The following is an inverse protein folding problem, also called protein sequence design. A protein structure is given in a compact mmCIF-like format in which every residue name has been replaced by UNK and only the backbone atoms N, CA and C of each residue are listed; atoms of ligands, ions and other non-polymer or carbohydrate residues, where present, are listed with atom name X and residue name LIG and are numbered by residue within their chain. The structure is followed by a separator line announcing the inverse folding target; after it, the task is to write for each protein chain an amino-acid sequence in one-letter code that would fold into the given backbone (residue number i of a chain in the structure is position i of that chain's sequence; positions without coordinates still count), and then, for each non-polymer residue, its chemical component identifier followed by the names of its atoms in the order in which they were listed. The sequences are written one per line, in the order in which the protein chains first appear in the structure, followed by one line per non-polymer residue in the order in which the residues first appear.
data_IF_453142879601
#
_entry.id   IF_453142879601
#
_cell.length_a   1.000
_cell.length_b   1.000
_cell.length_c   1.000
_cell.angle_alpha   90.00
_cell.angle_beta   90.00
_cell.angle_gamma   90.00
#
_symmetry.space_group_name_H-M   'P 1'
#
loop_
_entity.id
_entity.type
_entity.pdbx_description
1 polymer ?
#
# COMPACT_ATOMS: atom_id res chain seq x y z
N UNK A 1 -13.09 -5.01 34.54
CA UNK A 1 -13.40 -4.02 33.91
C UNK A 1 -12.28 -3.27 33.01
N UNK A 2 -11.13 -4.03 33.00
CA UNK A 2 -10.18 -3.51 31.56
C UNK A 2 -10.57 -4.57 30.50
N UNK A 3 -10.66 -5.82 30.42
CA UNK A 3 -10.79 -6.56 28.87
C UNK A 3 -12.45 -6.09 28.27
N UNK A 4 -13.02 -5.12 28.45
CA UNK A 4 -14.23 -4.93 27.93
C UNK A 4 -13.86 -3.59 27.22
N UNK A 5 -12.94 -2.83 28.01
CA UNK A 5 -12.50 -1.73 27.18
C UNK A 5 -11.19 -1.73 26.10
N UNK A 6 -10.74 -2.99 26.25
CA UNK A 6 -9.92 -3.23 25.04
C UNK A 6 -10.36 -3.94 24.15
N UNK A 7 -11.72 -4.79 24.64
CA UNK A 7 -12.68 -5.55 23.11
C UNK A 7 -13.42 -4.17 22.30
N UNK A 8 -13.36 -3.54 23.28
CA UNK A 8 -14.49 -2.37 22.52
C UNK A 8 -13.37 -1.25 21.76
N UNK A 9 -12.32 -1.08 21.87
CA UNK A 9 -11.15 -0.71 21.44
C UNK A 9 -10.88 -0.76 20.08
N UNK A 10 -10.64 -2.43 20.09
CA UNK A 10 -10.01 -3.06 19.52
C UNK A 10 -11.68 -3.69 17.93
N UNK A 11 -13.10 -3.52 18.73
CA UNK A 11 -14.21 -3.47 17.32
C UNK A 11 -13.66 -1.93 17.01
N UNK A 12 -14.05 -0.92 17.55
CA UNK A 12 -13.89 0.35 16.79
C UNK A 12 -13.38 0.42 15.68
N UNK A 13 -11.54 0.05 16.34
CA UNK A 13 -10.97 0.78 15.45
C UNK A 13 -10.03 -0.29 14.35
N UNK A 14 -9.93 -1.50 14.16
CA UNK A 14 -9.83 -3.33 14.31
C UNK A 14 -10.31 -2.85 12.62
N UNK A 15 -9.41 -3.22 11.80
CA UNK A 15 -10.25 -3.16 10.11
C UNK A 15 -10.14 -1.99 9.65
N UNK A 16 -10.07 -0.86 9.81
CA UNK A 16 -10.56 0.45 8.66
C UNK A 16 -9.30 0.57 8.13
N UNK A 17 -9.95 1.36 6.70
CA UNK A 17 -8.81 1.98 5.96
C UNK A 17 -8.25 3.38 6.61
N UNK A 18 -8.93 3.91 7.64
CA UNK A 18 -9.45 5.10 7.93
C UNK A 18 -8.36 5.19 9.26
N UNK A 19 -8.42 4.42 9.90
CA UNK A 19 -7.96 4.22 11.81
C UNK A 19 -6.43 3.89 11.53
N UNK A 20 -5.60 4.15 11.97
CA UNK A 20 -4.25 4.11 12.56
C UNK A 20 -4.26 2.44 13.03
N UNK A 21 -3.48 1.63 12.44
CA UNK A 21 -3.41 0.27 12.43
C UNK A 21 -2.69 0.28 13.22
N UNK A 22 -2.44 -0.78 14.50
CA UNK A 22 -1.74 -1.34 15.61
C UNK A 22 -0.82 -1.57 14.97
N UNK A 23 0.87 -2.40 15.98
CA UNK A 23 1.42 -2.95 15.47
C UNK A 23 1.74 -4.13 14.66
N UNK A 24 0.32 -5.23 15.67
CA UNK A 24 0.32 -6.50 15.89
C UNK A 24 -0.59 -6.63 14.58
N UNK A 25 -1.81 -5.75 14.26
CA UNK A 25 -2.48 -5.83 12.78
C UNK A 25 -1.54 -5.45 11.36
N UNK A 26 -0.26 -4.63 11.57
CA UNK A 26 0.60 -4.39 10.60
C UNK A 26 1.39 -5.25 10.37
N UNK A 27 1.77 -6.03 11.32
CA UNK A 27 2.57 -7.07 11.47
C UNK A 27 1.75 -8.68 10.74
N UNK A 28 0.64 -8.68 11.21
CA UNK A 28 -0.62 -10.02 11.09
C UNK A 28 -0.32 -9.38 9.04
N UNK A 29 -1.18 -8.54 8.81
CA UNK A 29 -1.25 -7.94 7.15
C UNK A 29 0.03 -8.35 6.85
N UNK A 30 1.24 -7.88 6.84
CA UNK A 30 2.35 -7.95 6.27
C UNK A 30 2.70 -9.51 6.01
N UNK A 31 2.92 -10.27 7.30
CA UNK A 31 3.29 -11.76 7.17
C UNK A 31 1.61 -12.65 6.26
N UNK A 32 0.58 -12.33 6.51
CA UNK A 32 -0.64 -12.72 5.80
C UNK A 32 -0.25 -12.43 3.98
N UNK A 33 0.18 -11.22 3.77
CA UNK A 33 0.25 -11.04 2.19
C UNK A 33 1.48 -11.79 1.63
N UNK A 34 2.49 -11.47 2.58
CA UNK A 34 3.96 -12.62 2.52
C UNK A 34 3.99 -13.69 1.96
N UNK A 35 3.21 -14.27 2.95
CA UNK A 35 3.13 -15.65 2.34
C UNK A 35 1.68 -16.19 1.48
N UNK A 36 0.62 -15.52 1.26
CA UNK A 36 -0.32 -15.37 0.14
C UNK A 36 0.77 -15.58 -1.38
N UNK A 37 1.71 -14.98 -1.58
CA UNK A 37 1.94 -15.14 -3.09
C UNK A 37 2.78 -16.09 -3.07
N UNK A 38 2.64 -16.80 -4.35
CA UNK A 38 3.56 -18.35 -4.41
C UNK A 38 4.95 -17.25 -4.65
N UNK A 39 6.08 -18.55 -4.27
CA UNK A 39 7.35 -18.20 -4.62
C UNK A 39 7.94 -17.60 -5.94
N UNK A 40 7.11 -18.68 -7.14
CA UNK A 40 7.47 -18.45 -8.70
C UNK A 40 6.66 -17.09 -8.74
N UNK A 41 5.57 -16.51 -8.23
CA UNK A 41 5.47 -15.49 -8.84
C UNK A 41 6.48 -13.76 -8.25
N UNK A 42 6.78 -13.86 -6.70
CA UNK A 42 7.53 -13.13 -6.30
C UNK A 42 8.66 -12.86 -7.10
N UNK A 43 9.18 -14.15 -7.55
CA UNK A 43 10.55 -13.67 -8.26
C UNK A 43 10.09 -14.00 -9.81
N UNK A 44 9.26 -13.47 -10.48
CA UNK A 44 9.05 -13.64 -11.46
C UNK A 44 9.35 -12.34 -12.48
N UNK A 45 10.24 -12.10 -13.57
CA UNK A 45 10.77 -10.96 -13.98
C UNK A 45 9.88 -10.87 -14.70
N UNK A 46 9.36 -8.98 -14.93
CA UNK A 46 8.59 -8.09 -15.69
C UNK A 46 9.11 -8.50 -17.35
N UNK A 47 7.99 -9.45 -17.96
CA UNK A 47 7.81 -9.82 -19.01
C UNK A 47 7.39 -8.64 -20.45
N UNK A 48 7.53 -7.47 -19.74
CA UNK A 48 7.51 -6.29 -20.75
C UNK A 48 8.78 -5.60 -20.55
N UNK A 49 8.84 -5.79 -22.26
CA UNK A 49 10.73 -4.98 -22.12
C UNK A 49 10.77 -3.65 -21.98
N UNK A 50 11.71 -3.38 -21.48
CA UNK A 50 12.12 -1.81 -20.85
C UNK A 50 12.67 -1.40 -22.06
N UNK A 51 12.08 -0.24 -23.07
CA UNK A 51 12.01 0.71 -24.05
C UNK A 51 11.57 1.72 -23.63
N UNK A 52 12.02 2.47 -24.57
CA UNK A 52 11.46 4.38 -24.52
C UNK A 52 9.94 4.58 -25.10
N UNK A 53 9.69 4.07 -25.31
CA UNK A 53 8.17 3.64 -25.64
C UNK A 53 7.34 3.26 -24.78
N UNK A 54 7.58 2.54 -24.14
CA UNK A 54 7.21 1.36 -23.08
C UNK A 54 7.27 2.48 -21.86
N UNK A 55 8.24 2.98 -21.70
CA UNK A 55 8.21 3.64 -20.23
C UNK A 55 7.36 4.97 -20.57
N UNK A 56 7.17 5.50 -21.72
CA UNK A 56 6.77 6.58 -22.03
C UNK A 56 4.80 6.51 -21.73
N UNK A 57 4.51 5.56 -22.18
CA UNK A 57 2.83 4.68 -21.72
C UNK A 57 2.48 4.84 -20.81
N UNK A 58 3.72 4.08 -19.80
CA UNK A 58 3.88 3.84 -18.73
C UNK A 58 4.00 5.12 -17.31
N UNK A 59 4.36 6.26 -18.69
CA UNK A 59 4.29 7.74 -17.18
C UNK A 59 2.99 8.00 -17.45
N UNK A 60 2.48 7.98 -18.76
CA UNK A 60 1.11 8.33 -18.91
C UNK A 60 0.00 7.22 -17.87
N UNK A 61 0.17 6.56 -17.98
CA UNK A 61 -0.66 5.52 -17.27
C UNK A 61 -0.83 5.53 -15.59
N UNK A 62 0.92 5.93 -15.39
CA UNK A 62 0.94 6.40 -13.69
C UNK A 62 0.30 7.64 -13.37
N UNK A 63 0.16 8.36 -14.72
CA UNK A 63 -0.41 9.72 -14.09
C UNK A 63 -1.56 9.85 -13.59
N UNK A 64 -2.61 8.96 -14.98
CA UNK A 64 -3.73 8.64 -14.29
C UNK A 64 -4.30 8.02 -13.95
N UNK A 65 -3.70 6.95 -13.09
CA UNK A 65 -4.33 6.29 -12.56
C UNK A 65 -3.55 5.80 -11.22
N UNK A 66 -2.70 6.38 -10.93
CA UNK A 66 -1.42 6.24 -9.79
C UNK A 66 -1.38 7.42 -9.41
N UNK A 67 -1.11 8.56 -9.64
CA UNK A 67 -0.70 9.68 -9.25
C UNK A 67 -1.84 10.31 -8.17
N UNK A 68 -2.89 10.05 -8.22
CA UNK A 68 -3.59 10.79 -7.15
C UNK A 68 -3.06 10.60 -6.07
N UNK A 69 -2.90 9.38 -5.21
CA UNK A 69 -2.20 8.83 -4.06
C UNK A 69 -0.98 8.71 -4.47
N UNK A 70 -0.27 8.72 -5.36
CA UNK A 70 1.04 8.14 -5.13
C UNK A 70 1.75 10.07 -5.70
N UNK A 71 1.00 10.79 -5.83
CA UNK A 71 2.03 12.14 -6.52
C UNK A 71 2.65 11.92 -8.19
N UNK A 72 2.89 12.54 -8.85
CA UNK A 72 3.15 12.64 -9.92
C UNK A 72 5.08 12.60 -10.40
N UNK A 73 5.53 12.70 -9.13
CA UNK A 73 6.79 12.62 -8.40
C UNK A 73 7.05 11.50 -7.59
N UNK A 74 6.01 10.49 -7.87
CA UNK A 74 6.47 9.02 -6.72
C UNK A 74 6.39 9.56 -5.25
N UNK A 75 6.50 10.35 -5.00
CA UNK A 75 6.49 11.20 -3.40
C UNK A 75 5.74 10.17 -2.12
N UNK A 76 4.08 10.26 -3.12
CA UNK A 76 3.35 10.15 -2.10
C UNK A 76 2.67 11.26 -1.25
N UNK A 77 3.29 12.45 -1.83
CA UNK A 77 2.69 13.88 -0.63
C UNK A 77 1.20 14.17 -1.49
N UNK A 78 0.58 13.24 -1.21
CA UNK A 78 -1.07 13.99 -1.74
C UNK A 78 -1.88 14.29 -0.54
N UNK A 79 -2.88 14.81 -0.27
CA UNK A 79 -4.05 14.86 0.48
C UNK A 79 -4.68 13.22 0.66
N UNK A 80 -4.59 12.54 0.09
CA UNK A 80 -5.20 11.01 -0.02
C UNK A 80 -4.20 10.29 0.44
N UNK A 81 -2.84 10.19 -0.33
CA UNK A 81 -2.06 9.65 0.07
C UNK A 81 -1.14 9.57 1.80
N UNK A 82 -1.53 10.73 1.69
CA UNK A 82 -1.13 11.07 3.57
C UNK A 82 -2.61 10.48 4.64
N UNK A 83 -3.25 10.47 4.15
CA UNK A 83 -4.42 10.09 4.83
C UNK A 83 -5.21 8.81 5.02
N UNK A 84 -4.66 7.70 4.31
CA UNK A 84 -5.00 6.35 4.17
C UNK A 84 -4.40 5.31 4.77
N UNK A 85 -4.51 4.60 5.33
CA UNK A 85 -3.57 3.18 5.51
C UNK A 85 -4.11 1.55 4.67
N UNK A 86 -2.48 1.31 4.29
CA UNK A 86 -1.33 1.88 4.28
C UNK A 86 -1.11 3.01 3.76
N UNK A 87 -0.04 4.27 4.75
CA UNK A 87 0.43 5.38 4.05
C UNK A 87 1.29 5.58 2.36
N UNK A 88 0.57 6.18 1.18
CA UNK A 88 1.27 6.06 -0.27
C UNK A 88 2.56 6.00 0.14
N UNK A 89 3.86 4.64 -0.20
CA UNK A 89 5.12 4.72 0.30
C UNK A 89 6.10 5.89 -0.66
N UNK A 90 6.85 6.52 -0.90
CA UNK A 90 7.91 7.11 -1.14
C UNK A 90 8.35 5.97 -2.37
N UNK A 91 7.65 6.33 -3.43
CA UNK A 91 8.05 5.59 -4.67
C UNK A 91 9.79 5.60 -5.21
N UNK A 92 10.09 6.31 -4.76
CA UNK A 92 11.79 7.29 -5.18
C UNK A 92 12.72 6.11 -4.36
N UNK A 93 12.33 5.22 -3.80
CA UNK A 93 13.35 4.81 -2.34
C UNK A 93 13.00 3.37 -2.05
#
# INVERSE_FOLDING_TARGET
MAGGWLGYTMFRTGFSAKAEPGALEIMMARQVRHLAIPLSQRNAANPIPDSPAILQEARQHFADHCATCHANDGSGDTPIGKNVYPKAPDLRK
#
